data_IF_725132329870
#
_entry.id   IF_725132329870
#
_cell.length_a   1.000
_cell.length_b   1.000
_cell.length_c   1.000
_cell.angle_alpha   90.00
_cell.angle_beta   90.00
_cell.angle_gamma   90.00
#
_symmetry.space_group_name_H-M   'P 1'
#
loop_
_entity.id
_entity.type
_entity.pdbx_description
1 polymer ?
#
# COMPACT_ATOMS: atom_id res chain seq x y z
N UNK A 1 1.24 -5.97 2.83
CA UNK A 1 1.71 -7.26 3.50
C UNK A 1 3.79 -6.86 3.35
N UNK A 2 4.30 -6.43 3.99
CA UNK A 2 5.71 -6.31 4.36
C UNK A 2 6.30 -7.25 4.43
N UNK A 3 7.06 -7.55 2.79
CA UNK A 3 7.50 -8.67 2.58
C UNK A 3 9.32 -8.37 2.00
N UNK A 4 9.80 -8.65 2.37
CA UNK A 4 11.42 -8.25 1.79
C UNK A 4 12.60 -9.70 1.42
N UNK A 5 13.61 -9.64 1.50
CA UNK A 5 14.64 -10.61 1.02
C UNK A 5 14.69 -11.51 2.26
N UNK A 6 14.42 -11.33 3.22
CA UNK A 6 14.37 -12.17 4.83
C UNK A 6 13.20 -13.09 4.83
N UNK A 7 12.37 -12.69 3.97
CA UNK A 7 11.03 -14.03 3.91
C UNK A 7 11.29 -14.41 2.76
N UNK A 8 11.81 -15.66 2.59
CA UNK A 8 11.62 -16.36 1.20
C UNK A 8 10.57 -16.83 0.96
N UNK A 9 9.48 -16.00 0.09
CA UNK A 9 8.74 -17.25 -0.80
C UNK A 9 8.52 -18.08 -1.63
N UNK A 10 8.71 -18.92 -1.43
CA UNK A 10 9.07 -19.77 -2.79
C UNK A 10 8.16 -19.85 -4.06
N UNK A 11 7.09 -19.15 -4.22
CA UNK A 11 6.36 -18.92 -5.53
C UNK A 11 6.75 -17.64 -5.83
N UNK A 12 7.04 -16.49 -5.12
CA UNK A 12 8.10 -15.64 -5.76
C UNK A 12 9.01 -15.75 -6.10
N UNK A 13 9.68 -15.58 -7.76
CA UNK A 13 10.81 -15.45 -8.28
C UNK A 13 11.66 -14.56 -7.90
N UNK A 14 11.98 -14.64 -6.64
CA UNK A 14 12.86 -13.00 -6.48
C UNK A 14 14.05 -13.11 -7.18
N UNK A 15 14.61 -12.19 -7.63
CA UNK A 15 16.22 -12.32 -8.18
C UNK A 15 17.10 -11.87 -7.15
N UNK A 16 17.83 -12.52 -6.84
CA UNK A 16 18.96 -12.69 -5.95
C UNK A 16 19.49 -11.28 -5.87
N UNK A 17 19.10 -10.39 -4.79
CA UNK A 17 19.70 -8.82 -4.82
C UNK A 17 21.10 -8.80 -3.76
N UNK A 18 21.95 -8.03 -3.82
CA UNK A 18 23.19 -8.29 -3.04
C UNK A 18 23.11 -7.41 -1.89
N UNK A 19 21.54 -6.77 -1.67
CA UNK A 19 21.27 -5.91 -0.44
C UNK A 19 19.91 -5.89 -0.27
N UNK A 20 19.04 -6.99 0.66
CA UNK A 20 18.12 -7.36 1.06
C UNK A 20 17.16 -5.76 1.55
N UNK A 21 17.96 -5.31 2.24
CA UNK A 21 17.38 -4.47 2.61
C UNK A 21 17.56 -3.13 2.55
N UNK A 22 18.06 -2.77 0.66
CA UNK A 22 18.20 -1.53 -0.01
C UNK A 22 17.22 -1.92 -0.84
N UNK A 23 17.01 -2.48 -1.30
CA UNK A 23 16.19 -3.35 -2.80
C UNK A 23 15.15 -3.05 -2.80
N UNK A 24 14.22 -4.18 -3.06
CA UNK A 24 12.59 -4.19 -3.54
C UNK A 24 12.03 -4.89 -2.13
N UNK A 25 11.40 -3.96 -1.82
CA UNK A 25 10.39 -4.02 -0.57
C UNK A 25 9.05 -3.42 -0.36
N UNK A 26 8.06 -4.34 -0.14
CA UNK A 26 6.87 -3.68 0.77
C UNK A 26 6.05 -2.96 -0.75
N UNK A 27 5.79 -1.51 -0.51
CA UNK A 27 4.85 -1.22 -1.35
C UNK A 27 5.26 -0.99 -2.75
N UNK A 28 6.72 -1.08 -3.27
CA UNK A 28 7.17 -1.35 -4.62
C UNK A 28 7.27 -2.37 -5.25
N UNK A 29 7.48 -3.85 -4.34
CA UNK A 29 6.47 -4.62 -4.68
C UNK A 29 5.49 -4.96 -5.51
N UNK A 30 4.29 -4.50 -4.32
CA UNK A 30 3.04 -3.98 -4.49
C UNK A 30 2.68 -3.53 -5.81
N UNK A 31 3.66 -2.02 -6.08
CA UNK A 31 3.19 -1.69 -6.87
C UNK A 31 4.32 -1.77 -8.37
N UNK A 32 4.74 -2.88 -8.41
CA UNK A 32 5.40 -3.27 -9.37
C UNK A 32 4.28 -4.86 -9.96
N UNK A 33 3.90 -5.30 -8.81
CA UNK A 33 3.36 -6.36 -8.97
C UNK A 33 1.43 -5.69 -8.24
N UNK A 34 0.75 -5.14 -9.13
CA UNK A 34 -0.03 -4.68 -9.09
C UNK A 34 -1.56 -5.78 -8.59
N UNK A 35 -1.19 -7.02 -9.00
CA UNK A 35 -2.22 -7.98 -8.59
C UNK A 35 -2.21 -8.22 -7.16
N UNK A 36 -1.05 -8.26 -6.94
CA UNK A 36 -0.62 -8.61 -5.12
C UNK A 36 -1.43 -7.63 -4.04
N UNK A 37 -0.97 -6.03 -4.99
CA UNK A 37 -1.60 -5.23 -3.95
C UNK A 37 -3.27 -4.58 -4.41
N UNK A 38 -3.89 -5.14 -5.33
CA UNK A 38 -5.18 -5.15 -5.79
C UNK A 38 -6.05 -6.17 -4.83
N UNK A 39 -5.22 -7.56 -4.67
CA UNK A 39 -6.03 -8.54 -3.81
C UNK A 39 -5.91 -7.76 -2.33
N UNK A 40 -5.13 -7.91 -1.73
CA UNK A 40 -4.96 -7.35 -0.44
C UNK A 40 -5.90 -5.98 0.16
N UNK A 41 -5.66 -4.95 -0.80
CA UNK A 41 -6.45 -3.94 -0.74
C UNK A 41 -8.14 -4.24 -0.87
N UNK A 42 -8.60 -5.07 -2.07
CA UNK A 42 -10.06 -5.28 -2.08
C UNK A 42 -10.02 -6.04 -0.97
N UNK A 43 -9.34 -7.07 0.02
CA UNK A 43 -9.86 -7.54 0.49
C UNK A 43 -10.16 -6.53 1.95
N UNK A 44 -9.18 -5.83 2.29
CA UNK A 44 -9.35 -4.75 3.91
C UNK A 44 -10.61 -3.88 3.10
N UNK A 45 -10.67 -3.42 1.68
CA UNK A 45 -12.18 -2.64 1.69
C UNK A 45 -12.94 -3.41 2.15
N UNK A 46 -13.04 -4.70 1.51
CA UNK A 46 -14.32 -5.85 2.05
C UNK A 46 -14.79 -6.01 3.24
N UNK A 47 -13.73 -5.82 4.37
CA UNK A 47 -13.47 -5.90 5.54
C UNK A 47 -14.15 -4.85 6.29
N UNK A 48 -13.81 -4.04 5.55
CA UNK A 48 -14.12 -2.92 5.90
C UNK A 48 -16.03 -2.30 6.40
N UNK A 49 -16.40 -3.23 5.25
CA UNK A 49 -18.32 -3.20 5.75
C UNK A 49 -18.89 -3.69 7.54
N UNK A 50 -17.46 -4.49 8.01
CA UNK A 50 -18.12 -5.34 8.81
C UNK A 50 -17.50 -4.50 10.32
N UNK A 51 -17.02 -3.16 10.43
CA UNK A 51 -15.99 -2.34 11.29
C UNK A 51 -15.04 -1.93 10.64
N UNK A 52 -14.67 -0.48 11.99
CA UNK A 52 -13.70 0.18 11.14
C UNK A 52 -12.35 0.09 11.43
N UNK A 53 -12.13 0.11 10.29
CA UNK A 53 -10.82 -0.37 9.82
C UNK A 53 -10.00 0.97 9.07
N UNK A 54 -8.71 0.69 9.28
CA UNK A 54 -7.77 1.63 8.87
C UNK A 54 -6.29 0.98 7.67
N UNK A 55 -6.29 1.87 6.97
CA UNK A 55 -5.47 0.77 5.69
C UNK A 55 -3.81 2.03 6.14
N UNK A 56 -2.76 0.83 6.73
CA UNK A 56 -1.72 1.86 6.48
C UNK A 56 -0.32 1.37 5.71
N UNK A 57 0.33 2.48 5.03
CA UNK A 57 1.48 1.39 3.93
C UNK A 57 2.70 1.95 4.45
N UNK A 58 3.58 0.88 4.46
CA UNK A 58 4.90 0.79 4.79
C UNK A 58 5.87 1.00 3.98
N UNK A 59 6.70 1.73 4.34
CA UNK A 59 8.16 2.23 3.51
C UNK A 59 7.63 3.31 2.03
N UNK A 60 6.84 4.12 2.52
CA UNK A 60 6.81 5.20 1.29
C UNK A 60 7.30 5.81 1.51
N UNK A 61 8.52 6.39 0.66
CA UNK A 61 9.66 7.56 0.46
C UNK A 61 9.53 8.64 -0.40
N UNK A 62 7.72 8.50 -1.03
CA UNK A 62 8.25 10.08 -1.87
C UNK A 62 6.38 10.20 -2.23
N UNK A 63 6.17 11.33 -2.13
CA UNK A 63 4.69 11.74 -2.32
C UNK A 63 3.95 11.06 -3.78
N UNK A 64 4.93 10.97 -4.76
CA UNK A 64 3.97 10.52 -5.74
C UNK A 64 3.85 9.13 -5.89
N UNK A 65 4.55 8.05 -5.38
CA UNK A 65 4.02 6.85 -4.26
C UNK A 65 2.85 7.16 -3.65
N UNK A 66 2.57 7.76 -2.41
CA UNK A 66 1.44 8.36 -2.04
C UNK A 66 0.19 8.48 -2.90
N UNK A 67 0.49 9.32 -3.93
CA UNK A 67 -0.77 10.00 -5.68
C UNK A 67 -1.09 8.58 -5.97
N UNK A 68 0.45 7.86 -6.64
CA UNK A 68 -0.44 6.73 -7.73
C UNK A 68 -1.06 5.53 -6.46
N UNK A 69 -0.87 5.87 -5.45
CA UNK A 69 -1.30 4.64 -4.18
C UNK A 69 -2.61 4.60 -3.96
N UNK A 70 -3.38 6.05 -3.99
CA UNK A 70 -4.21 6.95 -3.93
C UNK A 70 -5.35 6.69 -5.14
N UNK A 71 -4.64 6.56 -6.31
CA UNK A 71 -5.52 6.26 -7.79
C UNK A 71 -5.78 5.42 -7.73
N UNK A 72 -4.61 4.02 -7.27
CA UNK A 72 -5.35 3.02 -7.13
C UNK A 72 -6.22 2.17 -6.52
N UNK A 73 -6.03 3.15 -4.94
CA UNK A 73 -7.33 2.04 -4.11
C UNK A 73 -8.61 3.12 -4.60
N UNK A 74 -8.80 4.28 -5.14
CA UNK A 74 -9.81 4.76 -5.94
C UNK A 74 -10.25 4.21 -7.07
N UNK A 75 -9.66 3.27 -8.06
CA UNK A 75 -10.17 2.36 -8.59
C UNK A 75 -10.64 1.03 -8.49
N UNK A 76 -9.96 0.40 -7.36
CA UNK A 76 -10.49 -0.66 -6.67
C UNK A 76 -11.70 -0.05 -5.93
N UNK A 77 -12.17 0.45 -5.08
CA UNK A 77 -13.24 1.03 -4.55
C UNK A 77 -14.39 1.20 -5.70
N UNK A 78 -14.28 1.82 -6.81
CA UNK A 78 -15.02 1.73 -7.91
C UNK A 78 -15.37 0.50 -8.52
N UNK A 79 -14.44 -0.66 -8.41
CA UNK A 79 -14.31 -1.53 -8.82
C UNK A 79 -15.79 -3.00 -8.33
N UNK A 80 -15.43 -2.62 -6.71
CA UNK A 80 -15.98 -3.08 -5.28
C UNK A 80 -17.51 -2.55 -5.34
N UNK A 81 -17.75 -1.34 -6.05
CA UNK A 81 -19.12 -0.38 -6.25
C UNK A 81 -19.83 -1.07 -7.53
N UNK A 82 -19.21 -1.36 -8.89
CA UNK A 82 -19.50 -2.11 -10.07
C UNK A 82 -20.10 -3.35 -9.79
N UNK A 83 -19.16 -4.14 -8.46
CA UNK A 83 -19.68 -5.57 -8.40
C UNK A 83 -20.65 -5.54 -7.24
N UNK A 84 -21.11 -4.42 -6.56
CA UNK A 84 -22.43 -4.49 -5.34
C UNK A 84 -21.49 -5.22 -4.27
N UNK A 85 -20.34 -4.53 -3.77
CA UNK A 85 -19.62 -5.18 -2.54
C UNK A 85 -19.75 -4.11 -1.62
N UNK A 86 -20.05 -4.26 -0.44
CA UNK A 86 -20.18 -3.19 0.53
C UNK A 86 -18.47 -3.53 1.26
N UNK A 87 -18.27 -1.99 1.18
CA UNK A 87 -16.65 -1.23 1.98
C UNK A 87 -17.35 -0.05 2.69
N UNK A 88 -16.69 0.36 3.63
CA UNK A 88 -16.21 1.43 4.36
C UNK A 88 -16.16 2.72 3.03
N UNK A 89 -16.91 3.41 2.84
CA UNK A 89 -16.36 4.64 1.76
C UNK A 89 -15.20 5.90 2.27
N UNK A 90 -15.75 5.84 3.91
CA UNK A 90 -15.25 7.09 4.91
C UNK A 90 -13.42 6.77 5.51
N UNK A 91 -13.17 5.18 5.06
CA UNK A 91 -12.06 4.56 5.24
C UNK A 91 -10.78 5.08 5.10
N UNK A 92 -9.86 5.60 6.21
CA UNK A 92 -8.87 6.45 6.52
C UNK A 92 -7.74 5.29 5.79
N UNK A 93 -6.82 6.11 5.23
CA UNK A 93 -5.80 5.27 4.40
C UNK A 93 -4.52 6.83 5.08
N UNK A 94 -3.87 6.02 5.22
CA UNK A 94 -2.38 6.62 6.21
C UNK A 94 -1.30 5.66 5.05
N UNK A 95 -0.60 6.54 5.29
CA UNK A 95 1.29 6.23 4.97
C UNK A 95 2.28 6.01 6.48
N UNK A 96 2.82 5.51 6.71
CA UNK A 96 4.03 5.14 7.43
C UNK A 96 5.00 5.76 6.94
N UNK A 97 5.63 6.99 8.00
CA UNK A 97 6.91 7.31 7.43
C UNK A 97 7.76 7.23 8.24
N UNK A 98 8.40 5.96 7.31
CA UNK A 98 10.04 5.64 8.50
C UNK A 98 10.93 5.88 7.34
N UNK A 99 10.91 6.56 6.64
CA UNK A 99 12.45 7.18 5.58
C UNK A 99 12.83 9.01 5.65
N UNK A 100 13.72 9.08 5.44
CA UNK A 100 13.60 10.71 5.40
C UNK A 100 13.29 11.70 4.68
N UNK A 101 13.54 10.92 3.40
CA UNK A 101 12.29 11.59 2.53
C UNK A 101 11.13 12.17 2.81
N UNK A 102 10.36 11.50 3.21
CA UNK A 102 8.46 11.47 3.37
C UNK A 102 8.99 12.20 4.58
N UNK A 103 9.28 11.99 5.67
CA UNK A 103 9.09 13.23 6.88
C UNK A 103 9.05 14.74 6.54
N UNK A 104 10.37 15.23 5.76
CA UNK A 104 10.02 16.53 5.83
C UNK A 104 9.13 17.24 4.56
N UNK A 105 8.63 16.26 4.11
CA UNK A 105 7.38 16.82 3.50
C UNK A 105 5.90 16.59 3.99
N UNK A 106 5.69 15.78 4.99
CA UNK A 106 4.83 16.03 5.35
C UNK A 106 4.71 17.10 6.62
N UNK A 107 6.01 17.32 6.77
CA UNK A 107 6.15 18.66 7.88
C UNK A 107 5.46 19.71 7.32
N UNK A 108 6.23 20.01 6.03
CA UNK A 108 6.19 21.36 4.76
C UNK A 108 4.45 21.30 4.48
N UNK A 109 3.49 20.08 4.46
CA UNK A 109 2.62 19.94 3.19
C UNK A 109 0.89 19.84 4.50
N UNK A 110 1.41 20.24 5.99
CA UNK A 110 0.02 19.85 6.67
C UNK A 110 -1.07 18.80 6.11
N UNK A 111 -0.26 17.87 5.40
CA UNK A 111 -1.31 16.31 5.60
C UNK A 111 -0.66 15.85 6.63
N UNK A 112 -2.09 14.98 7.37
CA UNK A 112 -1.55 14.64 8.30
C UNK A 112 -1.47 12.69 7.43
N UNK A 113 -0.14 12.69 7.44
CA UNK A 113 0.75 12.06 8.22
C UNK A 113 0.12 11.53 9.70
#
# INVERSE_FOLDING_TARGET
MDIGGDKELPYMNFPKEENPFLGWRAVRIAMDRKEILRDQVRAILRASAFGKLRIMFPMIISVEEVRALKKEIEIYKQELRDEGKAFDESIEIGVMVENTGCGDYCSSSGQRC
#
